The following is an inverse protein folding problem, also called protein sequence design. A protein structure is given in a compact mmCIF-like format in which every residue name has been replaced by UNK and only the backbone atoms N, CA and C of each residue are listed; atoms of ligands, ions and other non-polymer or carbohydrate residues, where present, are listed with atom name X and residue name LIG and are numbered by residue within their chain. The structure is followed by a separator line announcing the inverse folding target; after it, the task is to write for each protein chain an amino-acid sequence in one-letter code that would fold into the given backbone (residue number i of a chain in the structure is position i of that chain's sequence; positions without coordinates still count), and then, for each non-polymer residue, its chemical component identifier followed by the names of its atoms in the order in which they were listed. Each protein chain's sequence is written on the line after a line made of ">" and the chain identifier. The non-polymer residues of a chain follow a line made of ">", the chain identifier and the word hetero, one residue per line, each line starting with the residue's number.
data_IF_016897045449
#
_entry.id   IF_016897045449
#
_cell.length_a   1.000
_cell.length_b   1.000
_cell.length_c   1.000
_cell.angle_alpha   90.00
_cell.angle_beta   90.00
_cell.angle_gamma   90.00
#
_symmetry.space_group_name_H-M   'P 1'
#
loop_
_entity.id
_entity.type
_entity.pdbx_description
1 polymer ?
#
# COMPACT_ATOMS: atom_id res chain seq x y z
N UNK A 1 -21.53 -9.25 -57.25
CA UNK A 1 -20.20 -8.56 -56.50
C UNK A 1 -20.62 -8.12 -54.99
N UNK A 2 -20.44 -9.03 -54.22
CA UNK A 2 -20.91 -8.70 -53.01
C UNK A 2 -20.12 -9.93 -51.98
N UNK A 3 -19.41 -10.67 -52.57
CA UNK A 3 -18.30 -11.59 -51.74
C UNK A 3 -17.09 -11.37 -51.26
N UNK A 4 -16.83 -10.22 -51.76
CA UNK A 4 -15.56 -9.92 -51.16
C UNK A 4 -15.28 -9.08 -50.44
N UNK A 5 -15.96 -8.58 -49.29
CA UNK A 5 -16.22 -7.89 -48.36
C UNK A 5 -15.45 -9.04 -46.86
N UNK A 6 -13.62 -8.48 -47.36
CA UNK A 6 -12.81 -9.37 -46.73
C UNK A 6 -13.47 -9.64 -44.97
N UNK A 7 -13.19 -11.40 -45.00
CA UNK A 7 -12.83 -11.38 -43.65
C UNK A 7 -11.50 -10.85 -43.30
N UNK A 8 -11.31 -9.77 -42.64
CA UNK A 8 -10.14 -9.45 -42.04
C UNK A 8 -9.84 -10.25 -41.15
N UNK A 9 -8.64 -10.90 -41.14
CA UNK A 9 -8.32 -11.58 -39.43
C UNK A 9 -8.91 -10.63 -38.53
N UNK A 10 -9.47 -11.46 -37.53
CA UNK A 10 -9.58 -10.90 -36.13
C UNK A 10 -8.43 -10.15 -35.79
N UNK A 11 -7.04 -10.64 -35.77
CA UNK A 11 -5.79 -9.58 -35.55
C UNK A 11 -5.98 -8.78 -36.41
N UNK A 12 -6.09 -8.38 -37.34
CA UNK A 12 -6.15 -7.26 -37.93
C UNK A 12 -7.33 -5.87 -37.27
N UNK A 13 -8.68 -6.63 -37.10
CA UNK A 13 -9.19 -5.87 -36.87
C UNK A 13 -9.46 -5.26 -35.20
N UNK A 14 -8.59 -6.27 -34.35
CA UNK A 14 -8.00 -6.26 -33.09
C UNK A 14 -7.18 -5.25 -33.13
N UNK A 15 -5.96 -5.51 -34.47
CA UNK A 15 -4.98 -4.26 -34.41
C UNK A 15 -5.35 -2.89 -34.95
N UNK A 16 -6.39 -2.86 -35.75
CA UNK A 16 -6.93 -1.37 -36.14
C UNK A 16 -7.55 -0.61 -35.21
N UNK A 17 -8.03 -1.27 -33.97
CA UNK A 17 -9.17 -0.74 -33.03
C UNK A 17 -8.16 -0.55 -32.02
N UNK A 18 -7.24 -1.36 -31.86
CA UNK A 18 -6.12 -0.62 -30.65
C UNK A 18 -4.96 0.70 -31.25
N UNK A 19 -4.75 0.51 -32.35
CA UNK A 19 -4.26 1.37 -33.12
C UNK A 19 -4.55 2.98 -33.15
N UNK A 20 -6.49 2.82 -33.34
CA UNK A 20 -7.15 4.21 -33.30
C UNK A 20 -7.32 4.20 -31.53
N UNK A 21 -7.37 3.37 -30.69
CA UNK A 21 -7.55 3.78 -29.39
C UNK A 21 -6.36 4.30 -28.28
N UNK A 22 -5.30 4.28 -28.56
CA UNK A 22 -3.91 4.09 -28.08
C UNK A 22 -3.25 4.71 -28.88
N UNK A 23 -3.29 5.79 -29.90
CA UNK A 23 -2.23 6.22 -30.79
C UNK A 23 -0.74 5.48 -30.85
N UNK A 24 -1.02 4.40 -31.89
CA UNK A 24 0.20 3.20 -31.99
C UNK A 24 1.04 3.13 -30.95
N UNK A 25 1.03 3.27 -29.37
CA UNK A 25 1.94 2.80 -28.04
C UNK A 25 1.12 1.52 -27.93
N UNK A 26 1.95 0.53 -27.99
CA UNK A 26 1.77 -1.01 -26.80
C UNK A 26 1.47 -0.50 -25.34
N UNK A 27 0.58 -1.01 -24.81
CA UNK A 27 0.48 -1.04 -23.29
C UNK A 27 1.96 -1.48 -22.83
N UNK A 28 2.44 -2.60 -23.64
CA UNK A 28 3.81 -2.58 -23.22
C UNK A 28 4.98 -1.52 -23.50
N UNK A 29 4.36 -1.21 -24.46
CA UNK A 29 5.38 -0.11 -24.59
C UNK A 29 5.76 1.28 -23.13
N UNK A 30 4.10 2.10 -22.60
CA UNK A 30 3.96 2.47 -21.71
C UNK A 30 4.40 2.27 -20.32
N UNK A 31 4.30 0.62 -20.11
CA UNK A 31 4.75 -0.51 -19.05
C UNK A 31 6.07 -0.46 -19.37
N UNK A 32 6.88 -0.44 -20.33
CA UNK A 32 8.05 -0.67 -20.62
C UNK A 32 9.43 0.59 -19.73
N UNK A 33 8.88 1.81 -20.10
CA UNK A 33 9.54 3.14 -19.68
C UNK A 33 9.16 2.93 -18.31
N UNK A 34 8.17 2.77 -17.13
CA UNK A 34 7.93 2.56 -16.07
C UNK A 34 8.79 1.77 -15.06
N UNK A 35 8.90 0.63 -15.97
CA UNK A 35 9.71 -0.50 -15.46
C UNK A 35 11.43 -0.08 -15.63
N UNK A 36 11.65 0.70 -16.71
CA UNK A 36 13.10 1.36 -16.75
C UNK A 36 13.22 2.34 -15.73
N UNK A 37 12.44 3.65 -15.47
CA UNK A 37 12.67 4.07 -14.47
C UNK A 37 12.91 3.41 -12.84
N UNK A 38 12.04 2.39 -12.58
CA UNK A 38 11.80 1.94 -11.51
C UNK A 38 13.41 0.97 -10.88
N UNK A 39 13.29 0.17 -12.62
CA UNK A 39 14.60 -0.20 -12.35
C UNK A 39 16.17 0.73 -11.78
N UNK A 40 16.26 1.57 -12.37
CA UNK A 40 17.35 2.60 -12.87
C UNK A 40 17.36 3.26 -10.92
N UNK A 41 16.57 3.64 -10.72
CA UNK A 41 16.19 4.09 -9.25
C UNK A 41 16.51 3.04 -7.92
N UNK A 42 15.56 1.73 -8.58
CA UNK A 42 16.31 0.61 -7.39
C UNK A 42 17.13 0.21 -7.67
N UNK A 43 18.08 0.02 -8.71
CA UNK A 43 19.34 -0.47 -8.97
C UNK A 43 20.69 0.56 -8.01
N UNK A 44 20.38 2.11 -7.94
CA UNK A 44 21.12 2.71 -7.66
C UNK A 44 20.87 3.41 -6.44
N UNK A 45 19.41 3.24 -5.73
CA UNK A 45 19.32 3.37 -4.34
C UNK A 45 19.20 2.16 -3.26
N UNK A 46 18.38 1.88 -4.24
CA UNK A 46 17.69 0.23 -3.35
C UNK A 46 18.85 -0.56 -3.10
N UNK A 47 20.00 -1.16 -3.68
CA UNK A 47 20.89 -1.32 -3.81
C UNK A 47 21.71 -0.70 -2.13
N UNK A 48 22.00 0.41 -2.35
CA UNK A 48 22.63 1.34 -1.72
C UNK A 48 21.81 0.95 -0.02
N UNK A 49 20.63 1.76 -0.18
CA UNK A 49 19.43 1.14 0.99
C UNK A 49 20.17 -0.25 1.63
N UNK A 50 19.99 -1.24 0.87
CA UNK A 50 19.91 -2.85 1.42
C UNK A 50 21.22 -3.02 1.65
N UNK A 51 22.48 -2.25 1.15
CA UNK A 51 23.63 -3.04 1.32
C UNK A 51 23.86 -2.10 2.74
N UNK A 52 23.32 -0.85 3.66
CA UNK A 52 23.42 0.32 4.52
C UNK A 52 22.88 -0.59 5.83
N UNK A 53 21.56 -1.65 5.29
CA UNK A 53 20.70 -2.23 6.28
C UNK A 53 21.60 -3.54 6.53
N UNK A 54 21.95 -3.95 5.46
CA UNK A 54 22.94 -6.18 5.90
C UNK A 54 24.50 -4.94 6.32
N UNK A 55 25.15 -4.46 6.22
CA UNK A 55 25.96 -3.90 7.03
C UNK A 55 26.22 -3.84 8.40
N UNK A 56 24.82 -3.05 9.24
CA UNK A 56 24.31 -3.19 10.19
C UNK A 56 24.12 -4.27 10.45
N UNK A 57 23.84 -5.39 10.02
CA UNK A 57 23.36 -6.87 10.53
C UNK A 57 24.91 -7.13 10.79
N UNK A 58 25.83 -7.11 9.97
CA UNK A 58 27.09 -7.96 10.05
C UNK A 58 27.73 -7.69 11.46
N UNK A 59 28.00 -5.90 11.41
CA UNK A 59 28.85 -5.16 12.71
C UNK A 59 28.19 -5.26 13.97
N UNK A 60 26.51 -5.98 14.05
CA UNK A 60 26.43 -6.29 15.13
C UNK A 60 26.24 -7.64 15.46
N UNK A 61 26.76 -8.14 16.12
CA UNK A 61 26.55 -9.39 16.86
C UNK A 61 24.90 -10.18 17.28
N UNK A 62 24.60 -9.59 17.93
CA UNK A 62 22.88 -9.82 17.95
C UNK A 62 22.43 -9.94 16.87
N UNK A 63 22.26 -8.67 16.04
CA UNK A 63 21.12 -8.91 15.03
C UNK A 63 21.84 -10.14 13.76
N UNK A 64 23.13 -10.10 13.69
CA UNK A 64 23.15 -11.60 12.83
C UNK A 64 23.10 -12.62 13.80
N UNK A 65 23.33 -12.84 14.77
CA UNK A 65 22.34 -14.19 15.57
C UNK A 65 21.13 -14.66 14.76
N UNK A 66 20.00 -13.53 15.22
CA UNK A 66 18.92 -13.32 14.78
C UNK A 66 18.80 -13.68 13.23
N UNK A 67 19.58 -13.32 12.42
CA UNK A 67 19.42 -13.09 11.28
C UNK A 67 19.48 -14.28 10.85
N UNK A 68 20.73 -15.20 11.39
CA UNK A 68 20.84 -16.44 10.75
C UNK A 68 19.76 -17.22 11.37
N UNK A 69 18.92 -17.54 12.66
CA UNK A 69 17.98 -18.01 12.83
C UNK A 69 16.85 -17.97 12.55
N UNK A 70 16.27 -16.29 12.51
CA UNK A 70 15.33 -15.74 11.54
C UNK A 70 14.65 -15.28 10.49
N UNK A 71 15.51 -14.91 9.55
CA UNK A 71 15.72 -14.35 8.19
C UNK A 71 14.80 -15.74 7.49
N UNK A 72 15.11 -16.82 7.01
CA UNK A 72 14.09 -17.64 6.18
C UNK A 72 12.88 -17.79 6.85
N UNK A 73 12.59 -17.92 8.04
CA UNK A 73 11.36 -18.31 8.60
C UNK A 73 10.26 -17.30 8.36
N UNK A 74 11.00 -15.86 8.80
CA UNK A 74 10.49 -14.80 8.68
C UNK A 74 9.83 -14.28 7.15
N UNK A 75 11.36 -14.42 6.35
CA UNK A 75 11.28 -13.84 4.74
C UNK A 75 10.15 -14.87 4.68
N UNK A 76 10.03 -16.86 4.65
CA UNK A 76 8.80 -17.42 3.88
C UNK A 76 7.41 -16.73 4.19
N UNK A 77 7.36 -16.52 5.94
CA UNK A 77 6.05 -16.27 6.31
C UNK A 77 5.71 -14.80 6.05
N UNK A 78 6.74 -14.07 5.46
CA UNK A 78 6.25 -12.68 4.35
C UNK A 78 5.75 -13.07 2.61
N UNK A 79 6.43 -13.92 2.50
CA UNK A 79 6.24 -14.20 0.99
C UNK A 79 4.63 -15.26 1.41
N UNK A 80 3.82 -15.88 2.62
CA UNK A 80 2.91 -16.69 2.25
C UNK A 80 2.00 -15.99 2.94
N UNK A 81 1.93 -14.59 3.15
CA UNK A 81 1.14 -13.61 3.45
C UNK A 81 0.72 -12.59 2.43
N UNK A 82 1.87 -12.46 2.04
CA UNK A 82 1.80 -11.74 0.29
C UNK A 82 1.06 -12.34 -0.49
N UNK A 83 0.71 -14.01 -0.39
CA UNK A 83 0.07 -14.25 -1.70
C UNK A 83 -1.29 -14.99 -1.56
N UNK A 84 -1.09 -14.92 -0.12
CA UNK A 84 -2.34 -15.26 0.53
C UNK A 84 -3.16 -13.57 0.36
N UNK A 85 -2.06 -12.48 0.39
CA UNK A 85 -3.46 -11.04 0.24
C UNK A 85 -3.40 -10.84 -1.20
N UNK A 86 -2.84 -11.14 -1.90
CA UNK A 86 -2.89 -11.05 -3.52
C UNK A 86 -4.19 -11.43 -3.58
N UNK A 87 -4.22 -12.96 -3.55
CA UNK A 87 -5.47 -13.95 -3.68
C UNK A 87 -6.83 -13.61 -3.40
N UNK A 88 -6.65 -12.86 -2.38
CA UNK A 88 -7.52 -12.11 -1.68
C UNK A 88 -7.96 -10.74 -2.25
N UNK A 89 -7.21 -9.52 -2.71
CA UNK A 89 -7.06 -8.85 -3.39
C UNK A 89 -7.50 -8.87 -5.09
N UNK A 90 -7.43 -10.61 -5.19
CA UNK A 90 -7.77 -10.69 -6.85
C UNK A 90 -9.19 -11.10 -6.97
N UNK A 91 -9.88 -11.26 -6.12
CA UNK A 91 -11.30 -11.81 -5.92
C UNK A 91 -12.04 -10.43 -5.34
N UNK A 92 -11.42 -9.10 -5.37
CA UNK A 92 -12.44 -7.85 -5.45
C UNK A 92 -11.71 -7.03 -6.79
N UNK A 93 -10.51 -7.04 -6.58
CA UNK A 93 -9.97 -6.22 -8.38
C UNK A 93 -8.55 -7.11 -8.45
N UNK A 94 -8.89 -7.97 -9.67
CA UNK A 94 -7.99 -8.63 -10.43
C UNK A 94 -7.13 -7.63 -11.21
N UNK A 95 -6.09 -8.41 -11.45
CA UNK A 95 -4.99 -8.54 -12.86
C UNK A 95 -4.69 -7.44 -14.38
N UNK A 96 -6.42 -8.11 -13.94
CA UNK A 96 -6.64 -7.93 -15.88
C UNK A 96 -7.56 -7.23 -15.78
N UNK A 97 -7.84 -5.64 -16.15
CA UNK A 97 -8.54 -4.52 -16.10
C UNK A 97 -8.51 -4.01 -17.47
N UNK A 98 -9.22 -4.80 -18.83
CA UNK A 98 -9.09 -3.80 -20.07
C UNK A 98 -9.92 -1.81 -19.81
N UNK A 99 -10.02 -1.31 -20.52
CA UNK A 99 -10.67 -0.62 -21.25
C UNK A 99 -12.61 -0.69 -20.72
N UNK A 100 -13.07 -0.02 -20.20
CA UNK A 100 -15.04 -0.35 -20.26
C UNK A 100 -15.36 -0.51 -21.75
N UNK A 101 -14.63 0.59 -22.87
CA UNK A 101 -15.66 -0.22 -23.99
C UNK A 101 -14.89 -0.83 -24.69
N UNK A 102 -13.73 -1.51 -24.42
CA UNK A 102 -13.58 -2.88 -24.83
C UNK A 102 -14.03 -4.11 -23.89
N UNK A 103 -15.13 -3.80 -22.92
CA UNK A 103 -15.72 -4.90 -22.34
C UNK A 103 -17.00 -5.11 -22.47
N UNK A 104 -17.19 -3.84 -22.78
CA UNK A 104 -18.82 -3.56 -23.67
C UNK A 104 -19.24 -4.18 -24.99
N UNK A 105 -17.94 -3.83 -25.89
CA UNK A 105 -18.25 -3.47 -27.12
C UNK A 105 -17.58 -5.13 -27.80
N UNK A 106 -16.52 -5.19 -27.11
CA UNK A 106 -15.63 -6.40 -27.84
C UNK A 106 -15.64 -7.47 -27.21
N UNK A 107 -15.75 -7.90 -25.80
CA UNK A 107 -15.88 -8.78 -25.00
C UNK A 107 -17.43 -9.83 -25.59
N UNK A 108 -18.57 -9.29 -25.58
CA UNK A 108 -19.40 -9.88 -25.77
C UNK A 108 -19.37 -10.07 -27.74
N UNK A 109 -18.66 -9.85 -28.35
CA UNK A 109 -18.75 -10.87 -29.88
C UNK A 109 -17.52 -11.60 -29.72
N UNK A 110 -18.18 -12.55 -30.82
CA UNK A 110 -17.62 -14.06 -30.58
C UNK A 110 -16.09 -14.32 -30.80
N UNK A 111 -15.32 -13.47 -30.35
CA UNK A 111 -13.60 -13.40 -30.24
C UNK A 111 -13.16 -14.34 -29.12
N UNK A 112 -11.89 -14.52 -29.39
CA UNK A 112 -11.37 -15.35 -28.05
C UNK A 112 -11.00 -14.55 -27.26
N UNK A 113 -12.18 -14.60 -25.74
CA UNK A 113 -11.67 -14.01 -24.79
C UNK A 113 -10.09 -13.43 -24.88
N UNK A 114 -9.17 -14.86 -25.20
CA UNK A 114 -7.84 -14.98 -24.03
C UNK A 114 -7.37 -14.09 -24.88
N UNK A 115 -7.06 -14.23 -26.38
CA UNK A 115 -6.64 -13.18 -26.91
C UNK A 115 -6.55 -11.75 -27.14
N UNK A 116 -8.02 -11.20 -26.88
CA UNK A 116 -8.28 -9.90 -26.16
C UNK A 116 -7.92 -9.02 -25.17
N UNK A 117 -8.13 -10.23 -23.47
CA UNK A 117 -7.50 -9.88 -22.74
C UNK A 117 -5.92 -10.49 -22.22
N UNK A 118 -5.19 -11.17 -23.37
CA UNK A 118 -3.79 -11.18 -23.26
C UNK A 118 -2.39 -10.30 -23.26
N UNK A 119 -2.78 -9.09 -24.06
CA UNK A 119 -1.65 -7.71 -23.73
C UNK A 119 -1.75 -6.77 -22.32
N UNK A 120 -3.21 -6.83 -21.73
CA UNK A 120 -3.17 -6.64 -20.88
C UNK A 120 -2.77 -7.17 -19.16
N UNK A 121 -3.26 -8.41 -19.85
CA UNK A 121 -2.43 -9.57 -18.66
C UNK A 121 -0.60 -9.23 -18.96
N UNK A 122 -0.18 -9.44 -19.89
CA UNK A 122 1.46 -9.22 -20.17
C UNK A 122 2.09 -8.04 -19.34
N UNK A 123 1.19 -7.19 -19.78
CA UNK A 123 1.54 -5.97 -19.09
C UNK A 123 1.69 -5.97 -17.80
N UNK A 124 0.64 -6.20 -17.16
CA UNK A 124 0.82 -7.10 -15.64
C UNK A 124 1.92 -7.99 -14.88
N UNK A 125 1.84 -8.71 -16.06
CA UNK A 125 2.74 -9.85 -15.42
C UNK A 125 4.16 -9.16 -15.74
N UNK A 126 4.63 -8.40 -16.92
CA UNK A 126 5.94 -8.10 -17.09
C UNK A 126 6.42 -7.08 -15.48
N UNK A 127 5.29 -6.14 -15.67
CA UNK A 127 5.41 -5.18 -14.38
C UNK A 127 6.22 -5.66 -13.02
N UNK A 128 4.90 -6.80 -12.61
CA UNK A 128 5.32 -7.56 -11.29
C UNK A 128 6.40 -8.41 -11.14
N UNK A 129 6.54 -9.14 -12.30
CA UNK A 129 8.08 -9.60 -12.60
C UNK A 129 9.00 -8.96 -12.96
N UNK A 130 9.65 -8.13 -13.60
CA UNK A 130 10.45 -7.04 -13.74
C UNK A 130 10.54 -6.14 -12.68
N UNK A 131 9.40 -5.73 -12.19
CA UNK A 131 9.28 -5.04 -11.01
C UNK A 131 10.24 -5.76 -9.68
N UNK A 132 9.54 -6.96 -9.54
CA UNK A 132 9.99 -7.81 -8.04
C UNK A 132 11.31 -8.14 -8.31
N UNK A 133 12.08 -8.60 -9.58
CA UNK A 133 13.24 -8.71 -10.01
C UNK A 133 14.49 -8.03 -9.43
N UNK A 134 13.75 -6.73 -10.07
CA UNK A 134 14.38 -5.45 -9.46
C UNK A 134 14.25 -5.34 -8.26
N UNK A 135 13.54 -5.52 -7.00
CA UNK A 135 13.63 -5.76 -5.78
C UNK A 135 14.49 -6.80 -5.15
N UNK A 136 14.29 -7.80 -6.02
CA UNK A 136 15.34 -8.71 -5.97
C UNK A 136 16.94 -8.79 -5.87
N UNK A 137 17.32 -8.14 -6.53
CA UNK A 137 18.49 -7.83 -7.13
C UNK A 137 19.30 -6.76 -6.27
N UNK A 138 18.31 -5.64 -5.65
CA UNK A 138 18.50 -4.57 -5.04
C UNK A 138 18.60 -5.24 -3.83
N UNK A 139 17.95 -6.02 -3.05
CA UNK A 139 18.25 -6.72 -1.72
C UNK A 139 19.75 -7.68 -1.78
N UNK A 140 19.68 -8.80 -3.11
CA UNK A 140 20.65 -9.49 -3.17
C UNK A 140 22.03 -9.00 -3.15
N UNK A 141 22.16 -7.83 -4.48
CA UNK A 141 23.32 -7.11 -4.39
C UNK A 141 23.78 -6.44 -3.29
N UNK A 142 22.55 -5.65 -2.21
CA UNK A 142 22.60 -5.23 -0.99
C UNK A 142 23.99 -6.34 -0.13
N UNK A 143 23.47 -7.58 0.21
CA UNK A 143 23.45 -8.42 0.77
C UNK A 143 25.38 -8.67 0.47
N UNK A 144 25.27 -8.65 -0.80
CA UNK A 144 26.95 -9.24 -1.66
C UNK A 144 28.05 -7.92 -1.42
N UNK A 145 27.77 -6.75 -1.22
CA UNK A 145 28.44 -5.86 -0.86
C UNK A 145 28.72 -5.29 0.31
N UNK A 146 27.53 -6.16 1.36
CA UNK A 146 27.71 -6.29 2.46
C UNK A 146 28.90 -6.53 3.00
N UNK A 147 28.82 -7.67 2.42
CA UNK A 147 29.59 -9.55 2.62
C UNK A 147 28.93 -10.23 3.25
N UNK A 148 27.80 -10.44 3.91
CA UNK A 148 26.91 -11.08 4.41
C UNK A 148 26.59 -12.31 3.31
N UNK A 149 26.94 -12.28 1.85
CA UNK A 149 27.23 -13.31 0.98
C UNK A 149 27.81 -13.46 0.10
N UNK A 150 27.85 -14.26 -0.45
CA UNK A 150 28.44 -13.97 -1.72
C UNK A 150 28.12 -13.27 -3.04
N UNK A 151 28.43 -13.17 -3.98
CA UNK A 151 28.29 -12.12 -5.27
C UNK A 151 26.89 -13.05 -6.09
N UNK A 152 26.74 -14.45 -6.29
CA UNK A 152 25.72 -15.05 -6.46
C UNK A 152 24.39 -14.45 -5.80
N UNK A 153 24.46 -14.32 -4.61
CA UNK A 153 23.29 -13.55 -4.04
C UNK A 153 22.82 -12.47 -4.68
N UNK A 154 23.21 -11.78 -5.57
CA UNK A 154 22.42 -10.36 -6.62
C UNK A 154 21.37 -11.10 -7.57
N UNK A 155 22.11 -12.53 -8.01
CA UNK A 155 21.58 -13.05 -9.31
C UNK A 155 20.11 -14.00 -8.37
N UNK A 156 20.60 -15.00 -7.71
CA UNK A 156 19.72 -15.28 -7.09
C UNK A 156 18.32 -14.23 -6.45
N UNK A 157 18.50 -13.54 -5.71
CA UNK A 157 18.27 -12.37 -5.57
C UNK A 157 17.50 -11.98 -7.01
N UNK A 158 17.85 -11.32 -7.78
CA UNK A 158 17.00 -11.41 -9.09
C UNK A 158 16.22 -12.48 -9.49
N UNK A 159 16.73 -13.54 -9.74
CA UNK A 159 15.76 -14.80 -10.18
C UNK A 159 14.61 -15.29 -9.13
N UNK A 160 14.95 -14.97 -7.96
CA UNK A 160 13.83 -15.54 -6.86
C UNK A 160 12.66 -14.45 -6.48
N UNK A 161 13.26 -13.03 -6.56
CA UNK A 161 12.18 -11.94 -7.12
C UNK A 161 11.91 -12.22 -8.40
N UNK A 162 12.20 -12.20 -9.06
CA UNK A 162 10.77 -12.70 -11.00
C UNK A 162 10.26 -13.84 -10.54
N UNK A 163 10.52 -14.87 -10.17
CA UNK A 163 9.74 -15.86 -9.78
C UNK A 163 8.45 -15.79 -8.68
N UNK A 164 8.96 -14.75 -8.25
CA UNK A 164 7.99 -14.09 -6.93
C UNK A 164 6.90 -13.16 -7.47
N UNK A 165 7.49 -12.38 -8.07
CA UNK A 165 6.50 -11.46 -9.15
C UNK A 165 5.98 -12.28 -9.70
N UNK A 166 6.20 -13.19 -10.65
CA UNK A 166 5.45 -13.72 -11.89
C UNK A 166 4.13 -14.68 -10.89
N UNK A 167 4.64 -15.77 -9.34
CA UNK A 167 3.67 -16.58 -9.17
C UNK A 167 2.75 -15.29 -8.06
N UNK A 168 2.65 -14.39 -8.33
CA UNK A 168 2.39 -13.49 -7.17
C UNK A 168 1.17 -13.03 -8.13
N UNK A 169 1.54 -12.52 -9.64
CA UNK A 169 0.65 -12.02 -10.53
C UNK A 169 -0.40 -13.40 -11.02
N UNK A 170 0.04 -14.69 -11.24
CA UNK A 170 -0.64 -15.73 -11.41
C UNK A 170 -1.92 -16.04 -9.84
N UNK A 171 -1.44 -15.79 -8.82
CA UNK A 171 -2.06 -16.13 -7.37
C UNK A 171 -3.38 -14.69 -7.43
N UNK A 172 -2.98 -13.91 -7.97
CA UNK A 172 -3.72 -12.48 -8.16
C UNK A 172 -4.69 -12.70 -9.01
N UNK A 173 -4.61 -13.35 -10.13
CA UNK A 173 -5.32 -13.43 -11.55
C UNK A 173 -6.70 -14.57 -10.81
N UNK A 174 -5.96 -15.65 -10.42
CA UNK A 174 -6.85 -16.74 -9.73
C UNK A 174 -7.78 -16.91 -8.95
N UNK A 175 -7.45 -15.27 -7.75
CA UNK A 175 -8.24 -14.73 -7.24
C UNK A 175 -9.72 -14.18 -8.35
N UNK A 176 -8.51 -13.32 -9.15
CA UNK A 176 -10.22 -12.72 -10.21
C UNK A 176 -11.06 -13.72 -11.01
N UNK A 177 -10.80 -15.37 -11.30
CA UNK A 177 -11.33 -15.90 -11.54
C UNK A 177 -12.01 -17.02 -10.86
N UNK A 178 -11.90 -17.20 -9.67
CA UNK A 178 -12.27 -18.27 -8.60
C UNK A 178 -13.19 -17.86 -7.99
N UNK A 179 -13.38 -16.26 -7.93
CA UNK A 179 -14.41 -15.79 -6.99
C UNK A 179 -14.66 -16.39 -5.47
N UNK A 180 -15.57 -16.87 -5.38
CA UNK A 180 -15.87 -17.23 -3.56
C UNK A 180 -15.82 -18.77 -3.81
N UNK A 181 -15.01 -19.17 -4.86
CA UNK A 181 -14.54 -20.83 -4.44
C UNK A 181 -13.34 -20.71 -3.71
N UNK A 182 -12.83 -21.88 -3.07
CA UNK A 182 -11.80 -22.61 -2.79
C UNK A 182 -10.22 -21.59 -3.34
N UNK A 183 -9.18 -21.78 -2.88
CA UNK A 183 -7.85 -22.05 -3.27
C UNK A 183 -7.24 -22.71 -4.19
N UNK A 184 -6.83 -22.50 -5.69
CA UNK A 184 -6.61 -22.96 -6.68
C UNK A 184 -5.70 -24.50 -6.05
N UNK A 185 -6.06 -25.33 -7.22
CA UNK A 185 -4.59 -26.20 -7.24
C UNK A 185 -3.13 -25.56 -7.60
N UNK A 186 -2.34 -26.38 -7.24
CA UNK A 186 -0.99 -25.85 -7.71
C UNK A 186 -0.72 -25.95 -9.15
N UNK A 187 -1.76 -26.85 -9.92
CA UNK A 187 -1.75 -26.94 -11.29
C UNK A 187 -1.90 -26.25 -12.22
N UNK A 188 -3.20 -25.36 -11.36
CA UNK A 188 -4.37 -24.47 -12.16
C UNK A 188 -3.47 -22.75 -12.17
N UNK A 189 -2.02 -22.67 -11.14
CA UNK A 189 -1.47 -21.32 -11.28
C UNK A 189 -0.94 -21.44 -12.29
N UNK A 190 0.00 -22.34 -13.13
CA UNK A 190 0.78 -21.95 -14.14
C UNK A 190 -0.35 -22.08 -15.00
N UNK A 191 -1.17 -21.51 -15.17
CA UNK A 191 -2.26 -21.84 -16.95
C UNK A 191 -3.18 -20.54 -17.09
N UNK A 192 -2.14 -19.20 -17.22
CA UNK A 192 -2.84 -18.15 -17.08
C UNK A 192 -3.89 -17.93 -18.48
N UNK A 193 -3.44 -18.54 -19.33
CA UNK A 193 -4.25 -18.79 -20.87
C UNK A 193 -5.83 -19.13 -20.53
N UNK A 194 -5.95 -20.25 -19.56
CA UNK A 194 -6.85 -20.94 -19.28
C UNK A 194 -7.73 -20.27 -18.67
N UNK A 195 -7.25 -19.26 -17.56
CA UNK A 195 -7.86 -18.22 -16.61
C UNK A 195 -8.17 -17.29 -16.90
N UNK A 196 -7.77 -16.71 -18.53
CA UNK A 196 -8.22 -15.76 -18.93
C UNK A 196 -9.57 -15.89 -19.71
N UNK A 197 -9.53 -17.33 -20.16
CA UNK A 197 -10.57 -17.68 -21.14
C UNK A 197 -11.61 -17.80 -20.07
N UNK A 198 -11.86 -17.97 -18.70
CA UNK A 198 -12.94 -18.00 -18.11
C UNK A 198 -13.44 -16.85 -17.00
N UNK A 199 -12.73 -15.58 -17.35
CA UNK A 199 -13.03 -14.58 -17.06
C UNK A 199 -14.33 -14.23 -17.41
N UNK A 200 -15.39 -13.55 -16.47
CA UNK A 200 -16.26 -13.27 -17.01
C UNK A 200 -16.88 -11.75 -17.29
N UNK A 201 -17.38 -11.80 -18.12
CA UNK A 201 -17.77 -10.46 -18.72
C UNK A 201 -18.62 -9.46 -17.67
N UNK A 202 -19.50 -10.01 -16.81
CA UNK A 202 -19.87 -8.99 -16.10
C UNK A 202 -19.39 -8.55 -14.19
N UNK A 203 -18.39 -9.52 -14.13
CA UNK A 203 -17.21 -9.60 -12.88
C UNK A 203 -16.76 -8.18 -13.78
N UNK A 204 -15.59 -8.68 -14.82
CA UNK A 204 -14.87 -7.67 -15.52
C UNK A 204 -15.60 -6.21 -15.58
N UNK A 205 -16.61 -6.18 -15.77
CA UNK A 205 -17.59 -4.72 -16.15
C UNK A 205 -17.34 -4.37 -14.96
N UNK A 206 -18.24 -5.03 -13.97
CA UNK A 206 -18.24 -4.46 -12.46
C UNK A 206 -16.93 -4.09 -11.67
N UNK A 207 -15.33 -4.70 -11.81
CA UNK A 207 -14.34 -4.19 -11.91
C UNK A 207 -13.91 -3.09 -12.25
N UNK A 208 -14.02 -2.95 -13.59
CA UNK A 208 -13.06 -1.91 -14.34
C UNK A 208 -13.88 -0.57 -14.10
N UNK A 209 -15.60 -0.45 -13.90
CA UNK A 209 -16.65 0.30 -13.08
C UNK A 209 -15.96 0.98 -11.67
N UNK A 210 -15.88 -0.03 -11.14
CA UNK A 210 -15.32 0.22 -9.79
C UNK A 210 -14.03 0.73 -10.00
N UNK A 211 -12.83 0.30 -10.52
CA UNK A 211 -11.90 1.28 -11.25
C UNK A 211 -11.90 2.41 -11.40
N UNK A 212 -12.58 2.73 -12.49
CA UNK A 212 -12.80 4.03 -13.06
C UNK A 212 -13.89 4.69 -11.96
N UNK A 213 -14.41 4.35 -11.14
CA UNK A 213 -15.36 5.37 -10.03
C UNK A 213 -14.51 5.44 -9.13
N UNK A 214 -13.35 4.60 -8.66
CA UNK A 214 -12.07 5.04 -7.56
C UNK A 214 -11.36 5.66 -8.46
N UNK A 215 -11.01 5.94 -9.55
CA UNK A 215 -10.15 6.89 -10.09
C UNK A 215 -11.01 8.19 -10.09
N UNK A 216 -12.26 8.44 -10.25
CA UNK A 216 -12.70 9.29 -10.80
C UNK A 216 -13.25 9.96 -9.26
N UNK A 217 -13.33 9.12 -8.23
CA UNK A 217 -13.50 9.88 -7.01
C UNK A 217 -12.05 10.37 -6.33
N UNK A 218 -10.76 9.35 -6.57
CA UNK A 218 -9.99 10.20 -6.51
C UNK A 218 -9.10 11.33 -6.83
N UNK A 219 -9.66 11.78 -8.46
CA UNK A 219 -9.67 13.13 -9.14
C UNK A 219 -10.40 14.42 -8.70
N UNK A 220 -11.72 13.94 -7.83
CA UNK A 220 -12.71 14.67 -7.34
C UNK A 220 -12.40 14.71 -6.02
N UNK A 221 -11.54 14.29 -5.31
CA UNK A 221 -11.54 13.86 -3.89
C UNK A 221 -12.69 13.31 -2.95
N UNK A 222 -13.56 12.39 -3.73
CA UNK A 222 -14.74 12.23 -2.54
C UNK A 222 -13.89 10.51 -2.13
N UNK A 223 -13.07 10.80 -0.81
CA UNK A 223 -12.59 9.61 -0.36
C UNK A 223 -13.63 8.72 0.16
N UNK A 224 -15.22 9.34 0.46
CA UNK A 224 -15.80 8.68 1.26
C UNK A 224 -16.87 7.45 0.22
N UNK A 225 -16.80 8.38 -0.98
CA UNK A 225 -17.71 6.76 -2.31
C UNK A 225 -16.08 5.85 -2.14
N UNK A 226 -14.93 5.71 -2.08
CA UNK A 226 -14.00 4.88 -2.31
C UNK A 226 -13.85 4.24 -1.13
N UNK A 227 -13.88 5.04 -0.11
CA UNK A 227 -14.65 4.00 0.94
C UNK A 227 -15.71 3.27 1.47
N UNK A 228 -17.11 3.67 0.61
CA UNK A 228 -18.00 2.77 0.69
C UNK A 228 -17.69 1.16 -0.39
N UNK A 229 -16.96 1.43 -1.43
CA UNK A 229 -17.28 0.82 -2.21
C UNK A 229 -15.97 -0.65 -2.07
N UNK A 230 -15.05 -0.08 -1.45
CA UNK A 230 -14.06 -0.77 -1.01
C UNK A 230 -14.08 -1.28 0.24
N UNK A 231 -15.38 -1.71 1.07
CA UNK A 231 -15.56 -2.29 2.50
C UNK A 231 -15.72 -3.63 2.51
N UNK A 232 -14.67 -4.27 2.99
CA UNK A 232 -14.42 -5.60 2.94
C UNK A 232 -14.89 -5.95 3.97
N UNK A 233 -16.01 -7.00 2.87
CA UNK A 233 -17.00 -7.73 3.89
C UNK A 233 -18.63 -7.54 4.90
N UNK A 234 -18.62 -8.64 5.45
CA UNK A 234 -20.07 -8.59 6.09
C UNK A 234 -19.96 -7.81 7.35
N UNK A 235 -20.49 -6.96 7.64
CA UNK A 235 -19.50 -6.03 9.57
C UNK A 235 -20.62 -6.98 10.25
N UNK A 236 -19.43 -7.65 11.32
CA UNK A 236 -20.31 -8.17 12.51
C UNK A 236 -20.66 -7.27 13.58
N UNK A 237 -21.32 -8.26 14.52
CA UNK A 237 -21.94 -7.04 15.44
C UNK A 237 -23.23 -6.23 15.29
N UNK A 238 -23.57 -6.31 14.04
CA UNK A 238 -24.81 -5.53 13.84
C UNK A 238 -25.81 -5.18 14.85
N UNK A 239 -26.11 -5.79 15.43
CA UNK A 239 -27.31 -6.06 16.58
C UNK A 239 -26.98 -4.90 17.88
N UNK A 240 -25.22 -5.12 17.90
CA UNK A 240 -24.93 -4.39 19.26
C UNK A 240 -25.29 -2.61 18.88
N UNK A 241 -25.85 -1.77 19.98
CA UNK A 241 -25.97 -0.47 20.05
C UNK A 241 -25.31 0.02 20.78
N UNK A 242 -24.94 1.18 20.58
CA UNK A 242 -24.26 2.14 21.21
C UNK A 242 -24.98 2.56 22.30
N UNK A 243 -24.28 2.68 23.37
CA UNK A 243 -24.68 3.17 24.66
C UNK A 243 -24.54 4.86 24.72
N UNK A 244 -26.09 5.58 25.15
CA UNK A 244 -25.74 7.22 25.30
C UNK A 244 -24.98 7.36 26.06
N UNK A 245 -23.48 7.88 26.31
CA UNK A 245 -22.53 7.84 27.20
C UNK A 245 -21.66 9.27 26.91
N UNK A 246 -22.58 10.19 26.93
CA UNK A 246 -21.90 11.58 26.20
C UNK A 246 -21.30 11.70 25.32
N UNK A 247 -20.40 13.03 24.68
CA UNK A 247 -20.52 13.00 23.51
C UNK A 247 -18.93 12.27 22.78
N UNK A 248 -17.79 12.35 23.66
CA UNK A 248 -16.57 11.53 23.86
C UNK A 248 -16.47 10.62 24.14
N UNK A 249 -17.32 9.66 25.19
CA UNK A 249 -17.26 8.10 25.12
C UNK A 249 -18.14 7.72 24.26
N UNK A 250 -19.17 8.16 23.73
CA UNK A 250 -20.05 7.75 22.67
C UNK A 250 -18.82 7.73 20.84
N UNK A 251 -18.05 8.65 20.86
CA UNK A 251 -17.17 8.36 20.04
C UNK A 251 -16.48 7.25 20.21
N UNK A 252 -15.38 7.39 20.83
CA UNK A 252 -14.73 5.78 21.40
C UNK A 252 -15.27 4.64 21.26
N UNK A 253 -16.41 4.24 21.67
CA UNK A 253 -17.06 3.22 22.19
C UNK A 253 -17.57 2.93 20.35
N UNK A 254 -17.82 3.93 19.56
CA UNK A 254 -18.22 3.95 18.08
C UNK A 254 -16.77 2.94 17.48
N UNK A 255 -16.03 3.96 17.63
CA UNK A 255 -14.53 3.52 16.96
C UNK A 255 -14.59 2.04 17.42
N UNK A 256 -14.38 1.64 18.74
CA UNK A 256 -13.98 0.14 19.35
C UNK A 256 -14.89 -0.72 18.86
N UNK A 257 -16.11 -0.35 18.54
CA UNK A 257 -17.50 -1.23 17.81
C UNK A 257 -16.49 -1.02 16.52
N UNK A 258 -16.41 0.15 15.70
CA UNK A 258 -15.75 -0.44 14.49
C UNK A 258 -14.72 -0.97 14.17
N UNK A 259 -14.11 -1.20 14.87
CA UNK A 259 -12.71 -2.45 15.19
C UNK A 259 -13.30 -4.06 15.14
N UNK A 260 -13.98 -3.87 15.94
CA UNK A 260 -14.62 -5.06 16.55
C UNK A 260 -15.60 -5.83 15.07
N UNK A 261 -16.70 -4.72 14.40
CA UNK A 261 -16.96 -5.08 13.25
C UNK A 261 -16.19 -5.41 12.18
N UNK A 262 -14.92 -5.07 12.12
CA UNK A 262 -14.18 -5.52 11.00
C UNK A 262 -13.11 -5.90 11.42
N UNK A 263 -12.94 -7.60 12.10
CA UNK A 263 -11.69 -7.85 12.52
C UNK A 263 -10.16 -8.43 11.85
N UNK A 264 -10.96 -8.51 10.29
CA UNK A 264 -9.66 -8.80 9.27
C UNK A 264 -8.75 -7.07 9.18
N UNK A 265 -9.37 -6.39 9.23
CA UNK A 265 -9.09 -4.87 9.23
C UNK A 265 -8.19 -4.44 10.42
N UNK A 266 -8.79 -5.18 11.18
CA UNK A 266 -8.22 -4.53 12.87
C UNK A 266 -6.92 -5.64 12.77
N UNK A 267 -6.98 -7.18 12.74
CA UNK A 267 -6.22 -7.69 12.52
C UNK A 267 -4.58 -7.67 11.80
N UNK A 268 -4.82 -7.00 10.12
CA UNK A 268 -4.11 -6.62 9.73
C UNK A 268 -3.17 -5.34 10.30
N UNK A 269 -3.86 -4.77 10.54
CA UNK A 269 -3.25 -3.09 11.37
C UNK A 269 -2.67 -3.55 12.51
N UNK A 270 -2.95 -3.97 13.82
CA UNK A 270 -2.31 -5.03 14.26
C UNK A 270 -0.96 -6.10 14.18
N UNK A 271 -1.04 -6.40 13.13
CA UNK A 271 0.13 -7.24 12.65
C UNK A 271 1.01 -5.85 11.84
N UNK A 272 1.06 -5.09 11.29
CA UNK A 272 1.71 -4.37 11.05
C UNK A 272 2.40 -3.26 11.86
N UNK A 273 2.05 -3.07 13.12
CA UNK A 273 1.99 -2.73 14.36
C UNK A 273 3.36 -3.59 15.51
N UNK A 274 3.07 -4.89 15.15
CA UNK A 274 3.57 -5.25 16.07
C UNK A 274 5.02 -5.98 14.97
N UNK A 275 4.99 -5.36 13.42
CA UNK A 275 6.36 -5.85 12.72
C UNK A 275 6.74 -4.73 12.69
N UNK A 276 6.15 -3.19 12.75
CA UNK A 276 6.57 -1.78 12.55
C UNK A 276 7.32 -1.42 14.18
N UNK A 277 6.57 -1.44 14.91
CA UNK A 277 7.05 -0.90 16.08
C UNK A 277 8.60 -1.57 16.85
N UNK A 278 8.22 -2.94 16.62
CA UNK A 278 9.95 -2.73 17.33
C UNK A 278 11.14 -3.06 16.34
N UNK A 279 11.27 -2.77 14.92
CA UNK A 279 11.91 -2.50 14.20
C UNK A 279 12.16 -0.67 14.54
N UNK A 280 11.11 0.02 14.84
CA UNK A 280 11.39 1.18 14.63
C UNK A 280 12.22 1.57 16.44
N UNK A 281 11.99 0.75 17.13
CA UNK A 281 12.42 1.03 18.52
C UNK A 281 13.80 0.86 17.97
N UNK A 282 13.79 -0.73 17.77
CA UNK A 282 15.47 -0.83 17.15
C UNK A 282 16.56 0.48 16.71
N UNK A 283 15.62 0.80 15.30
CA UNK A 283 16.56 2.10 14.88
C UNK A 283 16.62 3.22 15.62
N UNK A 284 15.90 2.95 16.05
CA UNK A 284 16.25 4.35 17.39
C UNK A 284 17.37 4.23 17.92
N UNK A 285 17.03 2.66 18.70
CA UNK A 285 17.85 2.95 20.29
C UNK A 285 19.01 2.15 20.60
N UNK A 286 19.49 1.24 19.38
CA UNK A 286 20.89 0.52 19.41
C UNK A 286 21.91 0.58 18.47
N UNK A 287 22.14 1.17 17.27
CA UNK A 287 22.41 0.86 16.05
C UNK A 287 22.38 2.05 14.89
N UNK A 288 23.68 3.59 14.56
CA UNK A 288 23.71 4.18 14.32
C UNK A 288 23.43 3.76 12.45
N UNK A 289 23.67 2.45 12.20
CA UNK A 289 23.74 2.14 10.79
C UNK A 289 22.03 1.59 10.41
N UNK A 290 21.56 1.09 11.68
CA UNK A 290 19.57 0.82 11.15
C UNK A 290 19.00 1.10 11.11
N UNK A 291 19.30 2.76 11.54
CA UNK A 291 19.49 3.84 11.79
C UNK A 291 17.57 4.49 10.50
N UNK A 292 18.63 3.94 9.31
CA UNK A 292 17.23 3.78 7.70
C UNK A 292 16.46 3.18 7.42
N UNK A 293 16.47 1.77 8.61
CA UNK A 293 15.01 1.08 8.80
C UNK A 293 13.69 2.17 9.54
N UNK A 294 14.24 2.93 9.75
CA UNK A 294 13.38 3.99 10.70
C UNK A 294 11.87 4.24 10.11
N UNK A 295 12.29 5.13 8.79
CA UNK A 295 11.16 4.89 7.88
C UNK A 295 10.19 4.10 7.14
N UNK A 296 11.31 3.33 6.80
CA UNK A 296 10.55 1.64 6.08
C UNK A 296 9.48 1.55 7.11
N UNK A 297 10.39 1.33 8.52
CA UNK A 297 9.77 0.63 9.75
C UNK A 297 8.11 1.62 10.31
N UNK A 298 8.54 2.81 10.03
CA UNK A 298 7.62 4.23 10.20
C UNK A 298 6.00 4.15 9.64
N UNK A 299 6.62 3.79 8.04
CA UNK A 299 5.26 3.47 7.15
C UNK A 299 4.86 2.53 6.90
N UNK A 300 5.64 0.84 7.64
CA UNK A 300 4.45 0.29 8.05
C UNK A 300 3.94 0.22 9.08
N UNK A 301 4.36 0.95 10.11
CA UNK A 301 3.41 1.49 11.04
C UNK A 301 2.14 2.30 10.99
N UNK A 302 2.37 3.17 9.73
CA UNK A 302 1.36 3.78 9.59
C UNK A 302 0.46 3.54 8.70
N UNK A 303 0.64 2.38 7.76
CA UNK A 303 -0.32 1.67 7.04
C UNK A 303 -1.11 0.57 8.05
N UNK A 304 -0.79 0.64 9.07
CA UNK A 304 -1.48 -0.58 10.36
C UNK A 304 -2.08 0.48 11.05
N UNK A 305 -1.70 1.47 11.42
CA UNK A 305 -2.81 2.92 12.50
C UNK A 305 -3.78 3.13 11.64
N UNK A 306 -4.05 3.56 10.06
CA UNK A 306 -4.72 3.51 9.28
C UNK A 306 -5.68 2.40 8.93
N UNK A 307 -5.58 1.26 9.37
CA UNK A 307 -6.58 0.19 9.21
C UNK A 307 -7.63 0.35 10.91
N UNK A 308 -6.81 1.38 11.73
CA UNK A 308 -7.44 1.36 13.11
C UNK A 308 -7.83 2.50 13.40
N UNK A 309 -7.62 3.65 12.58
CA UNK A 309 -8.32 5.01 12.50
C UNK A 309 -9.15 5.03 11.41
N UNK A 310 -10.55 4.56 11.71
CA UNK A 310 -11.54 4.24 10.86
C UNK A 310 -12.61 5.61 10.79
N UNK A 311 -12.54 5.89 12.47
CA UNK A 311 -13.65 6.81 12.76
C UNK A 311 -13.23 8.19 11.99
N UNK A 312 -12.09 8.58 12.03
CA UNK A 312 -11.36 10.00 11.90
C UNK A 312 -11.67 9.82 10.25
N UNK A 313 -11.56 9.56 9.19
CA UNK A 313 -12.19 8.79 7.97
C UNK A 313 -13.58 9.20 8.16
N UNK A 314 -14.07 8.67 8.58
CA UNK A 314 -15.70 9.16 9.04
C UNK A 314 -15.92 10.76 9.24
N UNK A 315 -15.21 11.32 10.08
CA UNK A 315 -15.19 12.80 10.12
C UNK A 315 -14.66 13.73 8.98
N UNK A 316 -13.96 13.32 8.86
CA UNK A 316 -13.28 13.47 7.16
C UNK A 316 -14.59 13.49 5.92
N UNK A 317 -15.12 12.59 6.12
CA UNK A 317 -16.37 12.37 4.88
C UNK A 317 -17.60 13.15 5.24
N UNK A 318 -18.02 13.51 6.59
CA UNK A 318 -18.61 14.43 6.96
C UNK A 318 -17.65 16.14 7.44
N UNK A 319 -16.95 16.56 6.98
CA UNK A 319 -16.11 17.43 6.50
C UNK A 319 -17.00 18.62 6.49
N UNK A 320 -17.75 19.93 6.79
CA UNK A 320 -18.57 21.07 6.56
C UNK A 320 -20.02 20.39 6.84
N UNK A 321 -19.90 19.31 7.49
CA UNK A 321 -20.99 19.36 7.93
C UNK A 321 -21.22 19.51 9.75
N UNK A 322 -22.43 19.95 10.22
CA UNK A 322 -22.67 20.08 11.92
C UNK A 322 -22.34 18.57 12.45
N UNK A 323 -21.60 18.36 13.37
CA UNK A 323 -21.07 17.19 14.37
C UNK A 323 -22.78 16.74 14.92
N UNK A 324 -23.10 15.48 14.82
CA UNK A 324 -24.75 14.89 15.57
C UNK A 324 -24.13 14.91 16.69
N UNK A 325 -22.88 15.24 17.65
CA UNK A 325 -22.11 15.11 18.97
C UNK A 325 -22.39 16.49 19.77
N UNK A 326 -22.46 17.95 18.79
CA UNK A 326 -22.22 19.54 19.20
C UNK A 326 -20.34 19.28 19.47
N UNK A 327 -19.72 18.75 19.04
CA UNK A 327 -18.13 18.48 19.07
C UNK A 327 -17.34 19.27 18.32
N UNK A 328 -16.15 19.94 18.70
CA UNK A 328 -15.55 21.14 17.63
C UNK A 328 -14.70 19.67 17.37
N UNK A 329 -14.19 19.91 15.67
CA UNK A 329 -13.80 18.81 14.73
C UNK A 329 -12.54 18.62 15.25
N UNK A 330 -11.93 19.40 15.75
CA UNK A 330 -10.35 19.22 16.44
C UNK A 330 -10.21 18.02 17.81
N UNK A 331 -11.50 18.52 18.55
CA UNK A 331 -11.88 17.64 19.18
C UNK A 331 -11.96 15.86 18.86
N UNK A 332 -13.35 15.79 18.01
CA UNK A 332 -13.41 14.40 17.39
C UNK A 332 -12.74 13.88 16.66
N UNK A 333 -12.07 14.68 15.98
CA UNK A 333 -10.46 14.08 15.46
C UNK A 333 -9.52 13.64 16.53
N UNK A 334 -9.32 14.50 17.78
CA UNK A 334 -8.36 13.60 18.83
C UNK A 334 -8.97 12.44 19.21
N UNK A 335 -10.10 12.44 19.52
CA UNK A 335 -10.75 10.93 20.12
C UNK A 335 -10.58 9.85 19.06
N UNK A 336 -11.01 10.03 17.63
CA UNK A 336 -10.32 9.38 16.38
C UNK A 336 -9.22 8.66 16.42
N UNK A 337 -7.63 9.88 16.81
CA UNK A 337 -6.35 9.25 16.91
C UNK A 337 -6.53 8.36 18.25
N UNK A 338 -6.71 8.87 19.23
CA UNK A 338 -6.72 7.90 20.46
C UNK A 338 -7.09 6.31 20.39
N UNK A 339 -7.84 5.64 19.70
CA UNK A 339 -8.71 4.59 19.63
C UNK A 339 -7.24 4.07 18.72
N UNK A 340 -7.36 4.65 17.43
CA UNK A 340 -5.61 3.73 16.63
C UNK A 340 -4.01 3.73 16.97
N UNK A 341 -3.89 4.70 18.38
CA UNK A 341 -2.77 4.88 18.82
C UNK A 341 -2.86 4.41 19.95
N UNK A 342 -3.75 4.25 20.65
CA UNK A 342 -3.63 3.50 21.65
C UNK A 342 -2.63 1.95 21.98
N UNK A 343 -2.73 1.38 20.44
CA UNK A 343 -1.99 0.70 20.24
C UNK A 343 -0.66 0.33 19.58
N UNK A 344 -0.45 1.69 19.54
CA UNK A 344 0.69 1.99 19.29
C UNK A 344 1.62 2.17 20.36
N UNK A 345 0.97 2.70 21.38
CA UNK A 345 1.52 3.20 22.71
C UNK A 345 2.13 1.39 23.81
N UNK A 346 0.78 0.60 23.17
CA UNK A 346 0.91 -0.88 24.10
C UNK A 346 2.57 -1.36 23.62
N UNK A 347 2.09 -0.97 22.30
CA UNK A 347 3.34 -1.87 21.00
C UNK A 347 4.81 -1.95 21.24
N UNK A 348 4.60 -0.55 21.29
CA UNK A 348 6.16 0.16 21.31
C UNK A 348 6.61 -0.28 22.80
N UNK A 349 5.73 0.07 23.99
CA UNK A 349 6.10 -0.15 25.25
C UNK A 349 6.57 -1.74 25.27
N UNK A 350 6.34 -3.12 25.05
CA UNK A 350 6.39 -4.23 25.38
C UNK A 350 7.61 -4.38 24.32
N UNK A 351 7.30 -3.58 22.99
CA UNK A 351 8.91 -3.71 21.93
C UNK A 351 10.25 -3.49 22.39
N UNK A 352 9.93 -2.27 23.34
CA UNK A 352 11.22 -1.22 24.42
C UNK A 352 11.76 -2.07 25.45
N UNK A 353 11.12 -3.29 25.99
CA UNK A 353 11.77 -4.33 27.15
C UNK A 353 11.86 -5.03 26.19
N UNK A 354 11.52 -5.67 25.09
CA UNK A 354 12.29 -6.88 24.00
C UNK A 354 13.53 -6.46 23.53
N UNK A 355 13.40 -5.17 23.16
CA UNK A 355 14.83 -4.49 22.48
C UNK A 355 15.74 -4.11 23.39
N UNK A 356 15.75 -3.60 24.20
CA UNK A 356 16.51 -3.76 25.57
C UNK A 356 17.08 -1.97 25.44
N UNK A 357 16.55 -1.27 25.27
CA UNK A 357 16.79 0.43 24.77
C UNK A 357 16.28 0.67 26.41
N UNK A 358 17.76 2.01 26.64
CA UNK A 358 16.77 2.93 27.41
C UNK A 358 15.30 3.57 27.81
N UNK A 359 14.83 3.06 28.74
CA UNK A 359 13.22 3.72 28.97
C UNK A 359 13.00 5.34 28.61
N UNK A 360 13.96 6.23 29.14
CA UNK A 360 14.01 7.25 28.88
C UNK A 360 13.69 7.98 27.29
N UNK A 361 14.87 7.60 26.79
CA UNK A 361 15.21 7.78 25.07
C UNK A 361 14.10 7.28 24.26
N UNK A 362 13.67 5.96 24.73
CA UNK A 362 11.73 5.31 23.76
C UNK A 362 10.97 6.47 24.46
N UNK A 363 10.90 6.40 25.32
CA UNK A 363 9.67 7.52 25.43
C UNK A 363 9.93 9.15 25.09
N UNK A 364 10.69 9.33 24.66
CA UNK A 364 10.77 11.00 23.47
C UNK A 364 10.62 10.63 22.40
N UNK A 365 10.92 9.44 21.80
CA UNK A 365 10.98 8.80 20.48
C UNK A 365 9.21 7.85 20.50
N UNK A 366 9.02 7.23 21.21
CA UNK A 366 7.29 7.01 21.54
C UNK A 366 6.44 8.28 20.83
N UNK A 367 6.68 9.31 22.14
CA UNK A 367 5.89 10.79 21.78
C UNK A 367 6.11 11.10 20.15
N UNK A 368 7.58 11.34 19.67
CA UNK A 368 7.69 11.83 18.59
C UNK A 368 7.19 10.81 17.63
N UNK A 369 7.02 9.29 17.42
CA UNK A 369 6.38 8.45 16.64
C UNK A 369 4.55 8.54 16.62
N UNK A 370 4.35 8.92 17.72
CA UNK A 370 3.04 9.20 18.05
C UNK A 370 2.32 10.59 17.07
N UNK A 371 3.20 11.50 17.46
CA UNK A 371 2.90 13.00 16.76
C UNK A 371 3.15 12.16 15.63
N UNK A 372 3.97 11.90 14.52
CA UNK A 372 4.09 11.42 13.40
C UNK A 372 3.35 10.72 12.37
N UNK A 373 2.92 9.52 13.49
CA UNK A 373 1.70 8.72 12.78
C UNK A 373 0.40 9.58 13.05
N UNK A 374 -0.01 10.38 13.75
CA UNK A 374 -1.16 11.45 13.85
C UNK A 374 -1.24 12.35 13.06
N UNK A 375 -0.06 13.10 12.63
CA UNK A 375 -0.04 13.62 11.70
C UNK A 375 -0.17 12.97 10.08
N UNK A 376 0.22 11.83 10.11
CA UNK A 376 -0.11 11.36 8.90
C UNK A 376 -1.63 10.77 8.74
N UNK A 377 -1.96 10.21 9.70
CA UNK A 377 -3.53 10.10 9.79
C UNK A 377 -4.59 11.52 9.47
N UNK A 378 -3.82 12.61 9.83
CA UNK A 378 -4.92 13.94 9.33
C UNK A 378 -4.59 13.84 8.26
N UNK A 379 -3.36 13.94 7.54
CA UNK A 379 -3.01 14.07 6.32
C UNK A 379 -3.59 13.44 5.13
N UNK A 380 -3.59 12.19 5.72
CA UNK A 380 -4.62 10.94 5.09
C UNK A 380 -5.86 11.05 4.86
N UNK A 381 -6.68 11.70 6.20
CA UNK A 381 -8.11 11.74 6.07
C UNK A 381 -8.29 12.84 5.61
N UNK A 382 -7.61 14.15 5.56
CA UNK A 382 -7.94 15.46 5.32
C UNK A 382 -7.13 16.20 4.07
N UNK A 383 -6.53 14.78 2.95
CA UNK A 383 -5.73 15.34 2.14
C UNK A 383 -6.59 15.78 0.92
N UNK A 384 -7.78 15.44 0.94
CA UNK A 384 -8.87 16.62 -0.40
C UNK A 384 -8.61 15.89 -1.82
N UNK A 385 -9.30 15.79 -2.61
CA UNK A 385 -9.29 16.66 -4.36
C UNK A 385 -7.66 16.79 -5.01
N UNK A 386 -7.11 16.62 -5.93
CA UNK A 386 -6.20 16.60 -6.58
C UNK A 386 -6.81 18.52 -6.75
N UNK A 387 -5.11 19.23 -6.70
CA UNK A 387 -5.84 20.97 -6.75
C UNK A 387 -5.48 21.00 -8.31
N UNK A 388 -6.68 21.90 -8.84
CA UNK A 388 -7.36 22.09 -10.39
C UNK A 388 -6.14 22.54 -11.24
N UNK A 389 -4.82 23.01 -10.57
CA UNK A 389 -3.60 23.18 -10.98
C UNK A 389 -2.65 21.84 -11.46
N UNK A 390 -2.71 21.29 -10.59
CA UNK A 390 -2.37 20.12 -11.35
C UNK A 390 -3.01 18.84 -12.05
N UNK A 391 -4.22 19.09 -12.41
CA UNK A 391 -5.34 18.40 -13.29
C UNK A 391 -5.20 18.70 -15.07
N UNK A 392 -4.57 20.27 -15.28
CA UNK A 392 -4.05 20.71 -16.83
C UNK A 392 -2.89 20.01 -17.23
N UNK A 393 -2.25 19.59 -16.30
CA UNK A 393 -0.89 18.86 -16.68
C UNK A 393 -0.92 18.03 -17.51
N UNK A 394 -1.96 17.12 -18.44
CA UNK A 394 -1.83 16.06 -18.51
C UNK A 394 -1.85 15.12 -18.03
N UNK A 395 -1.10 15.17 -16.33
CA UNK A 395 -1.72 14.60 -15.30
C UNK A 395 -2.60 13.60 -15.30
N UNK A 396 -2.41 12.28 -15.98
CA UNK A 396 -2.46 10.52 -15.76
C UNK A 396 -2.76 10.31 -14.53
N UNK A 397 -3.11 9.07 -14.57
CA UNK A 397 -3.25 8.01 -12.76
C UNK A 397 -1.99 8.32 -11.99
N UNK A 398 -0.57 8.34 -12.92
CA UNK A 398 0.26 8.87 -11.92
C UNK A 398 0.59 9.58 -11.39
N UNK A 399 -0.29 10.70 -11.48
CA UNK A 399 -0.11 12.02 -10.38
C UNK A 399 -0.90 12.05 -9.39
N UNK A 400 -2.52 11.04 -9.53
CA UNK A 400 -3.47 10.80 -8.41
C UNK A 400 -2.50 10.14 -7.43
N UNK A 401 -2.13 8.91 -8.35
CA UNK A 401 -1.29 8.08 -6.90
C UNK A 401 -0.44 8.86 -6.60
N UNK A 402 0.39 9.63 -7.21
CA UNK A 402 1.66 10.40 -6.34
C UNK A 402 0.90 11.47 -5.05
N UNK A 403 0.12 12.02 -5.31
CA UNK A 403 -1.07 12.57 -4.71
C UNK A 403 -1.66 12.22 -3.32
N UNK A 404 -2.09 10.82 -3.77
CA UNK A 404 -2.87 9.90 -2.85
C UNK A 404 -1.46 9.37 -1.84
N UNK A 405 -0.45 9.19 -2.37
CA UNK A 405 0.76 8.48 -1.58
C UNK A 405 1.61 9.80 -0.87
N UNK A 406 1.41 10.98 -1.30
CA UNK A 406 2.41 12.07 -0.65
C UNK A 406 1.89 11.62 0.97
N UNK A 407 1.31 11.65 1.97
CA UNK A 407 1.27 11.41 3.48
C UNK A 407 2.06 10.91 3.85
N UNK A 408 2.20 9.35 2.82
CA UNK A 408 2.81 7.95 3.38
C UNK A 408 4.74 8.63 3.29
N UNK A 409 4.54 8.81 2.06
CA UNK A 409 6.08 9.48 1.47
C UNK A 409 6.35 10.52 3.20
N UNK A 410 5.82 11.60 3.31
CA UNK A 410 5.80 12.42 4.26
C UNK A 410 6.77 11.64 5.32
N UNK A 411 5.84 10.44 6.07
CA UNK A 411 6.42 9.84 7.09
C UNK A 411 8.03 8.82 6.87
N UNK A 412 7.64 8.41 5.59
CA UNK A 412 9.11 7.81 5.36
C UNK A 412 10.20 8.50 5.20
N UNK A 413 9.91 9.65 4.37
CA UNK A 413 11.29 10.77 4.72
C UNK A 413 11.69 11.58 5.78
N UNK A 414 10.77 11.23 6.76
CA UNK A 414 11.03 11.99 8.31
C UNK A 414 11.51 10.96 8.52
N UNK A 415 11.46 9.88 8.70
CA UNK A 415 12.31 8.59 9.40
C UNK A 415 13.60 8.49 8.59
N UNK A 416 13.52 8.35 7.24
CA UNK A 416 14.80 8.50 6.78
C UNK A 416 15.77 9.69 7.13
N UNK A 417 15.74 10.81 6.89
CA UNK A 417 16.41 11.88 7.48
C UNK A 417 16.62 11.84 8.92
N UNK A 418 15.88 11.60 9.90
CA UNK A 418 15.94 10.81 11.29
C UNK A 418 17.12 9.90 11.45
N UNK A 419 16.87 8.75 10.78
CA UNK A 419 17.69 8.06 10.56
C UNK A 419 19.15 7.95 9.95
N UNK A 420 19.00 8.87 8.76
CA UNK A 420 20.15 9.08 8.52
C UNK A 420 21.54 10.24 9.14
N UNK A 421 20.51 10.68 9.80
CA UNK A 421 21.94 11.86 11.20
C UNK A 421 21.83 10.83 11.90
N UNK A 422 20.95 10.28 12.73
CA UNK A 422 21.73 9.63 13.44
C UNK A 422 22.52 8.48 13.04
N UNK A 423 23.37 8.29 11.74
CA UNK A 423 24.01 7.22 10.92
C UNK A 423 25.17 8.09 10.54
N UNK A 424 24.97 9.55 10.59
CA UNK A 424 26.17 10.58 10.39
C UNK A 424 26.12 10.41 12.01
N UNK A 425 26.17 10.44 13.06
CA UNK A 425 26.86 10.34 14.72
C UNK A 425 26.18 11.50 15.13
N UNK A 426 24.53 11.80 14.88
CA UNK A 426 24.07 12.45 15.40
C UNK A 426 22.74 11.69 16.12
N UNK A 427 21.95 13.11 16.71
CA UNK A 427 21.09 12.55 17.35
C UNK A 427 19.69 11.87 16.31
N UNK A 428 18.90 11.12 16.36
CA UNK A 428 17.61 10.87 15.69
C UNK A 428 16.81 11.40 16.00
N UNK A 429 16.38 11.39 17.12
CA UNK A 429 15.17 12.06 18.15
C UNK A 429 14.89 13.73 18.08
N UNK A 430 15.83 14.46 17.84
CA UNK A 430 15.81 15.98 17.96
C UNK A 430 15.02 16.37 16.74
N UNK A 431 15.35 15.64 15.60
CA UNK A 431 14.78 15.86 13.75
C UNK A 431 13.52 15.03 13.60
N UNK A 432 13.70 13.70 14.65
CA UNK A 432 12.35 13.32 14.19
C UNK A 432 10.89 13.45 15.23
N UNK A 433 11.35 14.47 16.47
CA UNK A 433 10.73 15.54 17.02
C UNK A 433 9.87 16.36 16.74
N UNK A 434 10.92 17.15 16.00
CA UNK A 434 10.84 18.73 15.06
C UNK A 434 10.02 18.58 14.19
N UNK A 435 10.21 17.59 12.99
CA UNK A 435 9.65 17.17 11.95
C UNK A 435 8.24 16.77 11.82
N UNK A 436 8.47 15.56 13.20
CA UNK A 436 6.54 14.74 13.61
C UNK A 436 6.24 16.48 13.54
N UNK A 437 6.62 17.28 14.27
CA UNK A 437 5.61 18.68 15.18
C UNK A 437 4.92 19.25 13.92
N UNK A 438 6.22 19.68 13.24
CA UNK A 438 5.83 19.99 11.67
C UNK A 438 4.76 19.59 11.00
N UNK A 439 4.52 18.02 10.74
CA UNK A 439 3.59 17.83 9.73
C UNK A 439 2.62 17.30 10.58
N UNK A 440 2.24 17.61 11.76
CA UNK A 440 1.41 17.54 12.84
C UNK A 440 0.44 18.70 12.38
N UNK A 441 1.28 20.16 12.56
CA UNK A 441 0.96 21.65 12.55
C UNK A 441 -0.12 21.44 10.62
N UNK A 442 0.85 20.93 10.03
CA UNK A 442 0.21 20.93 8.53
C UNK A 442 -1.38 20.10 8.69
N UNK A 443 -1.23 18.80 9.52
CA UNK A 443 -2.39 18.14 9.44
C UNK A 443 -3.27 18.48 10.13
N UNK A 444 -2.83 19.44 11.12
CA UNK A 444 -4.11 20.38 12.09
C UNK A 444 -4.80 21.35 11.13
N UNK A 445 -4.12 22.03 10.44
CA UNK A 445 -4.33 23.43 9.55
C UNK A 445 -5.29 22.47 8.21
N UNK A 446 -5.13 21.75 7.84
CA UNK A 446 -5.50 20.98 6.98
C UNK A 446 -7.40 20.64 7.81
N UNK A 447 -7.56 20.12 8.76
CA UNK A 447 -8.38 19.46 9.69
C UNK A 447 -9.30 21.05 9.28
N UNK A 448 -8.63 21.68 10.40
CA UNK A 448 -9.49 23.00 10.32
C UNK A 448 -9.40 24.13 8.66
N UNK A 449 -8.97 24.06 8.00
CA UNK A 449 -9.71 24.60 6.66
C UNK A 449 -10.66 23.66 5.76
N UNK A 450 -10.57 22.09 6.39
CA UNK A 450 -11.66 21.51 5.67
C UNK A 450 -13.28 21.43 6.83
N UNK A 451 -12.82 22.09 7.59
CA UNK A 451 -14.07 21.80 8.72
C UNK A 451 -14.38 23.35 8.86
N UNK A 452 -14.07 24.60 8.55
CA UNK A 452 -14.26 25.25 8.75
C UNK A 452 -15.62 26.05 7.78
N UNK A 453 -16.78 26.32 8.47
CA UNK A 453 -18.12 26.76 7.64
C UNK A 453 -17.87 27.74 6.75
N UNK A 454 -18.72 26.86 5.46
CA UNK A 454 -18.51 27.66 4.35
C UNK A 454 -19.06 29.23 4.50
N UNK A 455 -18.11 30.30 4.35
CA UNK A 455 -18.69 31.62 4.74
C UNK A 455 -19.58 32.35 3.81
#
# INVERSE_FOLDING_TARGET
>A
MSDSVGRLDDTERLFAVTELAYDGHSQLGRAAYSIYISALFAGIYGTTLSQAIFQAVVDNATARDRWDTWALPVGLLLVVVLIAGLFRLGRLRGPVLPDLSLVDLVLPASIDRRRVLLPWWQATDLVATVGAGVVGISIGGGMAVAHLTSGLSAVIGAVGGALLGWLSVQVWLRGQVLGAEGPPSPRDIARSGAALAQLRQPELREQVVLSQTMTAALYAGDASYLRREVQLGKPRFRRIRLPAWGSGPSVLAADVLALLRAPWSTAVGLVLLCVGAPAACWAVGQDDRLALLLGLSLLVMGAGVGRLVRGLRSLADGAGNVTLLGMSAPREATLHLVVGLVPVVVIWGVATIFVGGGVAPSLVSLVAVVLLLAAQQLLVAFLGGLPSELMGLGGGAGLVLFWALLPHLGVLVVGLIAGGLAALGGDAVGPLVSLSALLLLLGAQRLRARTAPER
#
